data_IF_267148267033
#
_entry.id   IF_267148267033
#
_cell.length_a   1.000
_cell.length_b   1.000
_cell.length_c   1.000
_cell.angle_alpha   90.00
_cell.angle_beta   90.00
_cell.angle_gamma   90.00
#
_symmetry.space_group_name_H-M   'P 1'
#
loop_
_entity.id
_entity.type
_entity.pdbx_description
1 polymer ?
#
# COMPACT_ATOMS: atom_id res chain seq x y z
N UNK A 1 13.18 42.62 21.56
CA UNK A 1 13.06 41.71 21.75
C UNK A 1 12.14 40.53 21.30
N UNK A 2 10.99 40.77 22.62
CA UNK A 2 10.15 39.61 22.55
C UNK A 2 8.57 39.69 21.69
N UNK A 3 8.76 40.99 20.52
CA UNK A 3 8.23 40.71 19.19
C UNK A 3 8.73 39.74 18.11
N UNK A 4 10.52 39.73 18.29
CA UNK A 4 11.03 38.96 17.52
C UNK A 4 11.50 37.53 17.86
N UNK A 5 10.89 37.13 18.86
CA UNK A 5 10.91 35.99 19.89
C UNK A 5 9.62 35.18 19.39
N UNK A 6 8.67 35.64 19.26
CA UNK A 6 7.15 35.47 18.70
C UNK A 6 7.56 34.93 17.39
N UNK A 7 7.83 36.21 16.33
CA UNK A 7 7.99 35.70 15.19
C UNK A 7 8.72 34.74 14.72
N UNK A 8 10.22 34.32 15.53
CA UNK A 8 10.89 33.26 15.80
C UNK A 8 10.23 31.40 15.89
N UNK A 9 9.34 31.96 17.08
CA UNK A 9 8.50 30.80 17.76
C UNK A 9 7.17 30.19 16.42
N UNK A 10 6.83 31.72 16.06
CA UNK A 10 5.52 31.48 14.93
C UNK A 10 6.53 30.95 13.32
N UNK A 11 7.86 31.20 13.26
CA UNK A 11 8.16 30.95 12.05
C UNK A 11 9.46 28.99 11.89
N UNK A 12 9.34 28.69 13.20
CA UNK A 12 9.76 27.31 14.06
C UNK A 12 8.54 26.49 13.70
N UNK A 13 6.89 27.46 13.84
CA UNK A 13 6.02 26.38 13.88
C UNK A 13 5.70 26.44 11.86
N UNK A 14 6.96 26.17 11.35
CA UNK A 14 6.75 25.44 9.92
C UNK A 14 5.10 24.77 10.26
N UNK A 15 4.19 24.84 9.42
CA UNK A 15 3.12 23.76 9.83
C UNK A 15 3.60 22.33 9.45
N UNK A 16 3.39 21.68 10.59
CA UNK A 16 3.97 19.91 10.79
C UNK A 16 2.62 19.66 10.18
N UNK A 17 2.66 19.68 8.64
CA UNK A 17 1.99 19.12 8.11
C UNK A 17 1.51 17.87 8.20
N UNK A 18 0.23 17.32 9.21
CA UNK A 18 -0.04 16.21 9.96
C UNK A 18 0.24 15.05 8.79
N UNK A 19 1.38 14.35 9.04
CA UNK A 19 1.84 13.26 8.14
C UNK A 19 0.75 12.20 8.57
N UNK A 20 0.13 11.94 7.34
CA UNK A 20 -1.41 10.56 7.23
C UNK A 20 -0.57 9.56 6.39
N UNK A 21 -1.08 8.48 6.76
CA UNK A 21 -1.23 7.37 6.02
C UNK A 21 -2.74 6.71 5.48
N UNK A 22 -2.74 6.43 4.77
CA UNK A 22 -3.81 5.82 3.95
C UNK A 22 -3.65 4.65 3.35
N UNK A 23 -4.44 3.51 3.29
CA UNK A 23 -4.45 2.41 1.98
C UNK A 23 -5.33 2.47 1.06
N UNK A 24 -4.47 1.95 0.05
CA UNK A 24 -5.67 2.24 -1.28
C UNK A 24 -6.53 1.37 -1.33
N UNK A 25 -8.23 2.05 -1.61
CA UNK A 25 -9.10 0.92 -1.32
C UNK A 25 -9.85 0.77 -2.80
N UNK A 26 -10.26 0.05 -3.28
CA UNK A 26 -11.39 -0.87 -4.44
C UNK A 26 -12.23 -0.52 -4.16
N UNK A 27 -13.11 -0.43 -4.57
CA UNK A 27 -14.70 0.21 -3.95
C UNK A 27 -15.82 -0.87 -5.27
N UNK A 28 -15.89 -1.66 -4.61
CA UNK A 28 -16.57 -2.91 -4.89
C UNK A 28 -18.03 -2.29 -4.12
N UNK A 29 -19.12 -3.75 -4.71
CA UNK A 29 -20.33 -4.10 -4.05
C UNK A 29 -20.08 -4.74 -2.41
N UNK A 30 -20.51 -4.09 -1.65
CA UNK A 30 -20.37 -4.97 -0.13
C UNK A 30 -21.76 -4.13 0.77
N UNK A 31 -21.47 -4.79 2.00
CA UNK A 31 -22.75 -4.33 2.73
C UNK A 31 -22.18 -3.22 4.08
N UNK A 32 -23.28 -2.82 5.01
CA UNK A 32 -22.66 -1.74 5.46
C UNK A 32 -22.05 -2.32 6.91
N UNK A 33 -22.24 -3.36 7.05
CA UNK A 33 -21.51 -4.63 8.53
C UNK A 33 -20.03 -4.55 7.63
N UNK A 34 -19.67 -4.75 6.48
CA UNK A 34 -18.40 -4.97 5.68
C UNK A 34 -17.49 -3.62 6.00
N UNK A 35 -18.36 -2.33 5.65
CA UNK A 35 -18.04 -1.68 5.44
C UNK A 35 -17.38 -1.05 6.99
N UNK A 36 -18.42 -1.61 7.74
CA UNK A 36 -17.93 -1.21 9.63
C UNK A 36 -16.85 -2.23 10.16
N UNK A 37 -16.65 -3.11 9.17
CA UNK A 37 -15.40 -4.08 9.70
C UNK A 37 -14.00 -3.50 8.96
N UNK A 38 -14.26 -3.68 7.67
CA UNK A 38 -12.89 -3.02 7.20
C UNK A 38 -12.61 -1.29 8.02
N UNK A 39 -13.52 -0.04 8.41
CA UNK A 39 -12.98 0.91 8.95
C UNK A 39 -12.61 0.37 10.21
N UNK A 40 -12.78 -0.72 11.03
CA UNK A 40 -12.30 -0.98 12.45
C UNK A 40 -11.04 -1.57 11.93
N UNK A 41 -11.31 -2.52 11.35
CA UNK A 41 -9.51 -2.95 10.77
C UNK A 41 -8.49 -1.94 10.60
N UNK A 42 -9.18 -1.11 9.75
CA UNK A 42 -7.76 0.07 9.46
C UNK A 42 -7.47 0.72 10.41
N UNK A 43 -8.48 1.52 11.41
CA UNK A 43 -8.67 2.05 12.51
C UNK A 43 -7.25 1.60 13.34
N UNK A 44 -7.66 -0.26 13.45
CA UNK A 44 -6.87 -1.31 14.14
C UNK A 44 -5.28 -1.19 13.77
N UNK A 45 -5.44 -1.33 12.50
CA UNK A 45 -3.49 -0.80 11.75
C UNK A 45 -2.82 -0.22 11.80
N UNK A 46 -3.65 1.11 12.29
CA UNK A 46 -3.36 2.58 12.35
C UNK A 46 -3.04 3.67 11.36
N UNK A 47 -3.81 3.03 10.20
CA UNK A 47 -4.00 4.17 9.12
C UNK A 47 -5.25 5.35 9.32
N UNK A 48 -4.89 6.37 9.42
CA UNK A 48 -5.69 7.88 8.77
C UNK A 48 -6.94 7.48 8.12
N UNK A 49 -6.93 7.35 6.90
CA UNK A 49 -8.18 6.81 5.99
C UNK A 49 -7.69 5.77 4.86
N UNK A 50 -8.73 5.88 3.84
CA UNK A 50 -8.80 5.02 2.71
C UNK A 50 -8.90 6.15 1.64
N UNK A 51 -7.70 6.15 0.20
CA UNK A 51 -7.88 6.67 -0.99
C UNK A 51 -9.17 5.76 -2.01
N UNK A 52 -10.20 6.04 -1.97
CA UNK A 52 -11.04 5.00 -2.23
C UNK A 52 -11.25 4.95 -3.80
N UNK A 53 -10.66 3.81 -4.46
CA UNK A 53 -10.65 3.48 -6.33
C UNK A 53 -11.84 3.48 -6.72
N UNK A 54 -12.53 4.13 -7.95
CA UNK A 54 -13.82 3.85 -7.88
C UNK A 54 -13.44 4.30 -9.35
N UNK A 55 -13.38 3.18 -10.16
CA UNK A 55 -13.60 3.36 -11.72
C UNK A 55 -15.13 3.20 -12.38
N UNK A 56 -16.19 3.70 -11.81
CA UNK A 56 -17.34 4.20 -12.35
C UNK A 56 -17.63 6.06 -11.61
N UNK A 57 -18.51 6.78 -12.69
CA UNK A 57 -19.19 7.85 -11.87
C UNK A 57 -20.97 7.62 -12.33
N UNK A 58 -21.26 6.75 -12.75
CA UNK A 58 -22.44 6.45 -13.66
C UNK A 58 -23.70 6.52 -12.10
N UNK A 59 -24.52 7.56 -12.78
CA UNK A 59 -25.78 7.74 -11.58
C UNK A 59 -26.65 6.52 -11.02
N UNK A 60 -26.38 5.02 -12.05
CA UNK A 60 -27.11 4.02 -12.69
C UNK A 60 -26.61 2.64 -11.60
N UNK A 61 -25.56 3.18 -11.11
CA UNK A 61 -23.99 1.84 -10.38
C UNK A 61 -24.60 2.18 -8.98
N UNK A 62 -25.28 2.13 -8.49
CA UNK A 62 -25.86 2.67 -7.02
C UNK A 62 -25.23 1.76 -6.16
N UNK A 63 -24.65 0.70 -6.15
CA UNK A 63 -23.90 -0.13 -5.20
C UNK A 63 -22.78 0.49 -5.19
N UNK A 64 -21.73 1.40 -6.37
CA UNK A 64 -20.71 2.36 -6.06
C UNK A 64 -20.75 3.15 -5.16
N UNK A 65 -21.62 4.21 -4.91
CA UNK A 65 -22.20 5.30 -4.21
C UNK A 65 -22.73 4.62 -2.65
N UNK A 66 -23.79 3.74 -2.98
CA UNK A 66 -23.79 3.01 -1.56
C UNK A 66 -22.93 2.40 -0.92
N UNK A 67 -21.44 1.91 -1.97
CA UNK A 67 -20.59 1.36 -0.93
C UNK A 67 -19.67 2.69 -0.29
N UNK A 68 -19.36 3.90 -1.19
CA UNK A 68 -18.30 4.81 -0.44
C UNK A 68 -19.17 5.35 0.32
N UNK A 69 -20.86 5.57 0.38
CA UNK A 69 -21.45 5.49 1.52
C UNK A 69 -21.41 5.15 2.68
N UNK A 70 -21.69 4.13 2.64
CA UNK A 70 -21.15 2.71 3.73
C UNK A 70 -19.74 2.92 4.37
N UNK A 71 -18.55 3.36 4.06
CA UNK A 71 -17.53 3.30 4.30
C UNK A 71 -17.58 4.85 5.25
N UNK A 72 -18.13 5.84 4.43
CA UNK A 72 -18.28 7.40 5.47
C UNK A 72 -19.12 6.80 6.37
N UNK A 73 -19.96 6.36 6.29
CA UNK A 73 -20.95 6.52 7.37
C UNK A 73 -20.12 5.77 8.51
N UNK A 74 -19.69 4.70 8.08
CA UNK A 74 -18.90 3.80 8.97
C UNK A 74 -17.56 4.43 10.21
N UNK A 75 -17.09 5.07 9.43
CA UNK A 75 -16.04 5.86 10.03
C UNK A 75 -16.99 7.08 10.78
N UNK A 76 -17.98 7.35 10.88
CA UNK A 76 -18.82 8.86 11.47
C UNK A 76 -18.55 8.57 12.55
N UNK A 77 -18.23 9.79 13.71
CA UNK A 77 -17.48 9.49 15.10
C UNK A 77 -15.92 9.38 15.07
N UNK A 78 -15.48 8.94 14.20
CA UNK A 78 -13.97 8.25 14.73
C UNK A 78 -13.02 9.53 13.84
N UNK A 79 -11.30 9.41 13.74
CA UNK A 79 -10.96 10.65 13.37
C UNK A 79 -10.28 9.78 11.69
N UNK A 80 -10.73 8.40 11.41
CA UNK A 80 -10.80 7.91 9.86
C UNK A 80 -11.60 9.00 9.13
N UNK A 81 -10.53 9.09 7.71
CA UNK A 81 -10.52 10.15 6.45
C UNK A 81 -11.20 9.26 5.63
N UNK A 82 -11.73 9.70 4.48
CA UNK A 82 -11.40 8.88 3.12
C UNK A 82 -11.48 9.94 1.86
N UNK A 83 -10.52 9.81 0.81
CA UNK A 83 -11.09 10.54 -0.33
C UNK A 83 -11.31 9.55 -1.88
N UNK A 84 -11.75 10.37 -2.69
CA UNK A 84 -11.67 9.48 -4.00
C UNK A 84 -10.74 9.66 -4.68
N UNK A 85 -10.07 8.66 -5.28
CA UNK A 85 -9.24 8.12 -6.10
C UNK A 85 -10.09 7.75 -7.53
N UNK A 86 -10.07 8.53 -8.35
CA UNK A 86 -10.69 8.24 -9.73
C UNK A 86 -9.90 7.23 -10.34
N UNK A 87 -10.13 6.18 -11.02
CA UNK A 87 -9.39 5.40 -12.00
C UNK A 87 -9.81 6.12 -13.64
N UNK A 88 -8.71 6.44 -13.78
CA UNK A 88 -8.78 7.05 -15.41
C UNK A 88 -8.61 5.79 -16.44
N UNK A 89 -8.04 4.96 -16.11
CA UNK A 89 -7.80 4.00 -17.14
C UNK A 89 -9.37 3.28 -17.93
N UNK A 90 -9.87 2.97 -16.66
CA UNK A 90 -11.27 2.76 -17.32
C UNK A 90 -12.33 4.32 -18.23
N UNK A 91 -11.40 5.11 -18.83
CA UNK A 91 -12.20 6.19 -19.30
C UNK A 91 -13.15 7.44 -18.72
N UNK A 92 -12.99 7.56 -17.69
CA UNK A 92 -13.99 8.45 -16.62
C UNK A 92 -14.34 9.76 -17.90
N UNK A 93 -15.22 10.15 -17.82
CA UNK A 93 -15.72 11.50 -18.42
C UNK A 93 -15.04 12.64 -17.27
N UNK A 94 -14.21 13.05 -17.40
CA UNK A 94 -13.45 14.47 -16.72
C UNK A 94 -14.42 15.31 -16.07
N UNK A 95 -15.45 16.04 -17.02
CA UNK A 95 -16.70 16.65 -16.44
C UNK A 95 -17.13 16.54 -15.77
N UNK A 96 -17.51 14.65 -15.69
CA UNK A 96 -18.49 14.12 -14.53
C UNK A 96 -17.92 14.78 -13.65
N UNK A 97 -16.47 14.24 -12.76
CA UNK A 97 -15.61 14.03 -11.78
C UNK A 97 -15.82 15.19 -11.06
N UNK A 98 -16.29 15.81 -10.86
CA UNK A 98 -16.80 17.29 -10.19
C UNK A 98 -17.95 17.02 -9.77
N UNK A 99 -18.87 17.06 -10.44
CA UNK A 99 -20.55 16.24 -10.08
C UNK A 99 -20.66 15.35 -9.07
N UNK A 100 -19.85 14.50 -9.39
CA UNK A 100 -19.57 12.80 -8.40
C UNK A 100 -19.10 13.16 -7.74
N UNK A 101 -17.58 14.13 -7.07
CA UNK A 101 -17.40 14.33 -5.75
C UNK A 101 -18.04 14.98 -5.07
N UNK A 102 -19.22 16.10 -5.50
CA UNK A 102 -19.96 16.37 -4.71
C UNK A 102 -20.71 16.34 -4.18
N UNK A 103 -20.99 14.92 -4.69
CA UNK A 103 -21.61 13.78 -3.45
C UNK A 103 -21.56 13.50 -1.94
N UNK A 104 -20.14 13.55 -2.27
CA UNK A 104 -19.29 12.76 -1.18
C UNK A 104 -18.37 13.69 -0.05
N UNK A 105 -17.93 15.06 -0.68
CA UNK A 105 -16.86 15.88 0.08
C UNK A 105 -17.12 16.76 0.89
N UNK A 106 -19.00 17.02 1.31
CA UNK A 106 -19.43 17.74 2.25
C UNK A 106 -19.51 17.01 3.38
N UNK A 107 -19.50 15.40 3.54
CA UNK A 107 -19.36 14.12 4.61
C UNK A 107 -18.49 14.87 5.86
N UNK A 108 -18.73 14.10 6.81
CA UNK A 108 -17.48 14.69 8.00
C UNK A 108 -16.08 13.70 7.88
N UNK A 109 -16.21 12.69 7.45
CA UNK A 109 -15.63 11.77 7.12
C UNK A 109 -14.63 11.85 5.93
N UNK A 110 -15.07 13.01 4.75
CA UNK A 110 -14.37 13.07 3.97
C UNK A 110 -12.81 13.70 4.16
N UNK A 111 -11.72 13.25 3.69
CA UNK A 111 -10.49 14.05 3.93
C UNK A 111 -10.13 15.35 3.52
N UNK A 112 -10.28 16.47 4.11
CA UNK A 112 -10.04 17.90 3.72
C UNK A 112 -8.64 18.85 4.61
N UNK A 113 -7.84 18.77 3.35
CA UNK A 113 -7.10 20.10 3.75
C UNK A 113 -7.29 20.65 5.06
N UNK A 114 -6.51 21.83 5.51
CA UNK A 114 -6.41 22.40 6.87
C UNK A 114 -7.34 23.65 6.04
N UNK A 115 -7.26 23.97 4.83
CA UNK A 115 -8.42 25.07 4.65
C UNK A 115 -9.24 24.81 3.74
N UNK A 116 -9.66 23.55 4.22
CA UNK A 116 -11.29 22.87 3.89
C UNK A 116 -11.61 22.86 2.03
N UNK A 117 -10.67 22.21 1.67
CA UNK A 117 -10.12 22.17 -0.05
C UNK A 117 -10.47 20.20 0.29
N UNK A 118 -11.03 19.90 -0.50
CA UNK A 118 -11.70 18.58 -0.31
C UNK A 118 -10.40 17.29 -1.43
N UNK A 119 -9.71 16.44 -0.78
CA UNK A 119 -8.86 16.06 -1.25
C UNK A 119 -9.30 15.20 -2.37
N UNK A 120 -8.85 14.83 -3.25
CA UNK A 120 -8.83 13.88 -4.30
C UNK A 120 -7.38 13.61 -5.37
N UNK A 121 -7.41 12.34 -5.74
CA UNK A 121 -6.70 12.02 -6.55
C UNK A 121 -7.64 11.09 -7.84
N UNK A 122 -6.09 10.85 -8.84
CA UNK A 122 -6.40 9.59 -9.72
C UNK A 122 -5.57 8.80 -9.61
N UNK A 123 -5.77 7.30 -10.35
CA UNK A 123 -4.75 6.70 -10.75
C UNK A 123 -5.14 6.54 -12.58
N UNK A 124 -3.52 7.38 -12.96
CA UNK A 124 -3.33 7.63 -14.43
C UNK A 124 -4.62 8.47 -14.71
N UNK A 125 -4.28 9.19 -15.94
CA UNK A 125 -5.18 10.60 -16.74
C UNK A 125 -3.88 11.31 -17.26
N UNK A 126 -2.80 11.06 -16.93
CA UNK A 126 -1.40 11.99 -17.61
C UNK A 126 -1.55 11.84 -18.94
N UNK A 127 -1.75 10.81 -19.32
CA UNK A 127 -1.82 10.18 -20.78
C UNK A 127 -2.78 10.69 -21.87
N UNK A 128 -4.08 11.01 -20.93
CA UNK A 128 -4.95 10.91 -22.03
C UNK A 128 -6.27 11.99 -21.62
N UNK A 129 -5.91 13.17 -20.53
CA UNK A 129 -6.28 14.24 -19.98
C UNK A 129 -5.31 14.96 -20.29
N UNK A 130 -5.14 16.43 -20.96
CA UNK A 130 -4.82 17.38 -20.70
C UNK A 130 -4.51 18.69 -19.45
N UNK A 131 -3.44 19.06 -19.01
CA UNK A 131 -3.54 19.99 -17.80
C UNK A 131 -4.64 20.86 -18.42
N UNK A 132 -4.61 21.51 -19.24
CA UNK A 132 -5.83 22.72 -19.83
C UNK A 132 -7.20 21.88 -19.90
N UNK A 133 -7.86 20.52 -19.90
CA UNK A 133 -8.77 19.88 -19.71
C UNK A 133 -8.73 19.75 -18.36
N UNK A 134 -7.98 19.31 -17.22
CA UNK A 134 -7.95 19.19 -16.05
C UNK A 134 -8.64 20.41 -15.55
N UNK A 135 -7.93 21.80 -15.89
CA UNK A 135 -8.60 22.77 -15.45
C UNK A 135 -9.74 23.13 -15.77
N UNK A 136 -10.18 23.71 -17.06
CA UNK A 136 -11.42 23.72 -17.43
C UNK A 136 -12.38 23.00 -17.50
N UNK A 137 -12.03 21.47 -17.21
CA UNK A 137 -13.45 20.28 -17.09
C UNK A 137 -13.61 20.17 -15.65
N UNK A 138 -12.69 20.12 -14.76
CA UNK A 138 -12.82 19.48 -13.24
C UNK A 138 -12.53 20.61 -12.42
N UNK A 139 -11.27 21.12 -12.41
CA UNK A 139 -11.30 22.31 -11.58
C UNK A 139 -12.14 23.67 -11.34
N UNK A 140 -12.14 24.19 -12.47
CA UNK A 140 -13.13 25.46 -12.62
C UNK A 140 -14.28 25.08 -12.44
N UNK A 141 -15.00 24.40 -12.80
CA UNK A 141 -16.46 23.81 -12.23
C UNK A 141 -16.42 23.94 -10.76
N UNK A 142 -16.20 22.99 -10.55
CA UNK A 142 -15.95 22.96 -8.91
C UNK A 142 -15.56 24.47 -8.20
N UNK A 143 -14.78 25.14 -8.88
CA UNK A 143 -14.45 27.10 -7.91
C UNK A 143 -15.51 27.35 -7.96
N UNK A 144 -16.20 27.18 -9.85
CA UNK A 144 -17.67 28.29 -9.61
C UNK A 144 -18.61 27.87 -9.29
N UNK A 145 -18.40 26.41 -8.44
CA UNK A 145 -19.58 26.21 -7.23
C UNK A 145 -19.32 26.30 -5.33
N UNK A 146 -17.77 27.21 -5.41
CA UNK A 146 -17.72 27.51 -4.32
C UNK A 146 -16.21 25.93 -3.71
N UNK A 147 -16.28 24.90 -4.61
CA UNK A 147 -15.41 23.74 -3.29
C UNK A 147 -14.12 23.90 -5.06
N UNK A 148 -13.06 24.38 -4.25
CA UNK A 148 -11.76 24.44 -4.15
C UNK A 148 -11.40 22.75 -4.33
N UNK A 149 -10.97 21.76 -5.01
CA UNK A 149 -10.52 20.19 -5.06
C UNK A 149 -9.11 20.66 -4.53
N UNK A 150 -8.55 20.08 -3.55
CA UNK A 150 -7.05 20.15 -3.63
C UNK A 150 -6.17 18.50 -4.36
N UNK A 151 -5.80 18.54 -5.40
CA UNK A 151 -6.12 17.74 -6.10
C UNK A 151 -4.30 16.86 -6.47
N UNK A 152 -3.92 15.60 -6.03
CA UNK A 152 -3.01 15.10 -6.02
C UNK A 152 -3.21 13.81 -7.34
N UNK A 153 -3.01 13.65 -8.08
CA UNK A 153 -2.78 12.55 -8.98
C UNK A 153 -1.51 11.70 -9.19
N UNK A 154 -1.94 10.84 -9.72
CA UNK A 154 -1.42 9.41 -10.21
C UNK A 154 -1.21 9.95 -12.02
N UNK A 155 -0.08 10.20 -12.41
CA UNK A 155 0.06 10.64 -13.96
C UNK A 155 1.55 9.74 -13.97
N UNK A 156 1.80 8.63 -13.59
CA UNK A 156 2.65 8.05 -14.18
C UNK A 156 2.60 7.54 -15.48
N UNK A 157 1.29 7.47 -16.33
CA UNK A 157 0.99 7.11 -18.05
C UNK A 157 1.31 8.10 -18.76
N UNK A 158 1.75 9.44 -17.89
CA UNK A 158 2.40 10.92 -18.86
C UNK A 158 3.86 10.43 -19.65
N UNK A 159 3.66 10.19 -20.77
CA UNK A 159 4.93 10.11 -21.49
C UNK A 159 6.29 10.75 -21.08
N UNK A 160 5.85 11.97 -20.40
CA UNK A 160 7.50 12.94 -19.70
C UNK A 160 7.77 12.37 -18.65
N UNK A 161 7.07 11.60 -18.00
CA UNK A 161 7.08 11.29 -16.45
C UNK A 161 8.34 10.51 -15.87
N UNK A 162 9.61 10.78 -14.65
CA UNK A 162 9.04 11.58 -14.21
C UNK A 162 9.46 13.39 -14.12
N UNK A 163 9.86 13.62 -15.08
CA UNK A 163 10.37 14.72 -15.49
C UNK A 163 10.31 15.89 -15.66
N UNK A 164 9.98 17.24 -15.12
CA UNK A 164 9.17 18.21 -15.78
C UNK A 164 7.71 17.89 -15.08
N UNK A 165 7.26 17.04 -14.27
CA UNK A 165 5.50 17.05 -13.77
C UNK A 165 5.06 18.15 -13.56
N UNK A 166 5.34 19.19 -12.79
CA UNK A 166 4.52 20.15 -11.75
C UNK A 166 4.86 21.72 -12.99
N UNK A 167 5.47 21.33 -13.98
CA UNK A 167 5.59 22.32 -15.22
C UNK A 167 4.98 21.81 -16.10
N UNK A 168 4.85 20.45 -16.72
CA UNK A 168 3.59 20.16 -17.37
C UNK A 168 2.37 19.91 -17.03
N UNK A 169 2.02 19.89 -15.64
CA UNK A 169 0.36 20.10 -14.91
C UNK A 169 0.47 20.72 -14.03
N UNK A 170 0.57 22.06 -14.27
CA UNK A 170 0.23 23.33 -13.01
C UNK A 170 -0.74 22.67 -12.12
N UNK A 171 -1.89 22.79 -12.57
CA UNK A 171 -3.33 22.69 -12.26
C UNK A 171 -3.36 21.52 -11.13
N UNK A 172 -2.45 20.75 -10.54
CA UNK A 172 -2.35 20.00 -9.18
C UNK A 172 -1.78 20.33 -8.22
N UNK A 173 -2.17 20.37 -7.25
CA UNK A 173 -1.58 20.57 -5.86
C UNK A 173 -0.58 19.45 -5.25
N UNK A 174 -0.09 18.41 -6.09
CA UNK A 174 0.82 17.42 -5.34
C UNK A 174 0.75 16.43 -6.27
N UNK A 175 1.35 15.14 -6.42
CA UNK A 175 1.65 14.33 -7.21
C UNK A 175 2.11 12.72 -6.09
N UNK A 176 1.34 11.77 -7.11
CA UNK A 176 2.14 10.13 -6.25
C UNK A 176 2.64 9.25 -7.46
N UNK A 177 3.20 8.46 -7.20
CA UNK A 177 3.50 7.16 -8.63
C UNK A 177 3.06 5.71 -7.62
N UNK A 178 1.97 5.53 -8.69
CA UNK A 178 1.77 4.15 -8.52
C UNK A 178 2.73 2.99 -9.11
N UNK A 179 3.52 3.29 -9.87
CA UNK A 179 4.98 2.03 -10.40
C UNK A 179 5.77 1.76 -9.63
N UNK A 180 6.76 3.17 -8.81
CA UNK A 180 7.35 2.92 -8.14
C UNK A 180 7.61 2.27 -6.77
N UNK A 181 6.22 2.40 -7.28
CA UNK A 181 6.03 0.52 -5.45
C UNK A 181 6.56 -0.12 -5.64
N UNK A 182 6.81 -0.50 -6.77
CA UNK A 182 7.43 -1.93 -7.35
C UNK A 182 8.88 -1.73 -7.80
N UNK A 183 9.66 -2.90 -8.12
CA UNK A 183 11.08 -2.45 -8.74
C UNK A 183 10.42 -2.55 -10.11
N UNK A 184 11.73 -2.21 -11.26
CA UNK A 184 11.50 -3.04 -12.50
C UNK A 184 11.74 -4.50 -13.00
N UNK A 185 11.59 -4.88 -13.96
CA UNK A 185 11.74 -6.00 -14.07
C UNK A 185 13.03 -6.18 -14.33
N UNK A 186 13.14 -7.50 -13.76
CA UNK A 186 14.69 -7.88 -13.02
C UNK A 186 15.14 -8.21 -11.91
N UNK A 187 16.01 -8.25 -10.94
CA UNK A 187 16.11 -9.18 -10.18
C UNK A 187 16.67 -7.86 -9.26
N UNK A 188 16.84 -6.49 -9.28
CA UNK A 188 17.53 -5.88 -8.54
C UNK A 188 15.77 -5.15 -7.70
N UNK A 189 16.27 -5.02 -6.41
CA UNK A 189 15.41 -3.91 -5.61
C UNK A 189 14.60 -3.36 -5.90
N UNK A 190 13.72 -2.73 -5.59
CA UNK A 190 12.68 -1.77 -5.70
C UNK A 190 13.65 -0.29 -5.34
N UNK A 191 13.71 1.06 -6.47
CA UNK A 191 14.19 2.21 -6.43
C UNK A 191 13.38 3.40 -5.98
N UNK A 192 13.78 3.86 -4.64
CA UNK A 192 13.50 5.07 -4.50
C UNK A 192 13.70 6.92 -5.65
N UNK A 193 14.02 6.60 -6.58
CA UNK A 193 14.86 7.81 -7.42
C UNK A 193 13.40 8.18 -7.97
N UNK A 194 12.42 7.88 -8.18
CA UNK A 194 11.54 8.40 -9.02
C UNK A 194 10.60 9.58 -7.80
N UNK A 195 10.43 9.09 -6.61
CA UNK A 195 9.85 9.05 -5.60
C UNK A 195 10.93 10.49 -5.16
N UNK A 196 12.13 10.43 -4.64
CA UNK A 196 13.51 11.60 -4.46
C UNK A 196 12.79 12.31 -5.92
N UNK A 197 12.74 12.32 -7.06
CA UNK A 197 12.46 13.10 -8.33
C UNK A 197 11.46 13.87 -7.78
N UNK A 198 10.67 13.34 -7.65
CA UNK A 198 9.34 14.14 -7.39
C UNK A 198 9.15 14.41 -6.48
N UNK A 199 9.70 14.35 -5.10
CA UNK A 199 10.18 15.32 -3.87
C UNK A 199 10.33 16.71 -4.15
N UNK A 200 11.57 16.46 -4.76
CA UNK A 200 12.59 17.61 -5.16
C UNK A 200 11.50 18.48 -6.00
N UNK A 201 11.32 18.06 -7.53
CA UNK A 201 10.35 19.08 -8.01
C UNK A 201 8.66 19.42 -7.28
N UNK A 202 8.55 18.58 -6.41
CA UNK A 202 6.99 19.49 -5.49
C UNK A 202 7.78 20.39 -5.10
N UNK A 203 8.28 20.02 -3.49
CA UNK A 203 8.98 21.52 -3.13
C UNK A 203 9.13 22.36 -3.46
N UNK A 204 9.93 22.44 -4.75
CA UNK A 204 10.61 23.33 -5.32
C UNK A 204 9.51 25.01 -5.76
N UNK A 205 8.23 23.82 -6.30
CA UNK A 205 6.91 24.78 -6.54
C UNK A 205 5.85 24.82 -5.37
N UNK A 206 6.27 24.06 -4.06
CA UNK A 206 5.64 24.68 -3.09
C UNK A 206 4.32 23.98 -2.83
N UNK A 207 4.40 22.58 -3.81
CA UNK A 207 3.61 21.53 -3.63
C UNK A 207 3.90 20.26 -2.61
N UNK A 208 2.95 19.05 -2.85
CA UNK A 208 3.17 17.93 -2.07
C UNK A 208 3.27 16.34 -3.11
N UNK A 209 4.14 15.52 -2.19
CA UNK A 209 4.88 14.32 -2.52
C UNK A 209 3.84 13.30 -1.95
N UNK A 210 2.96 12.47 -1.90
CA UNK A 210 2.57 11.21 -1.35
C UNK A 210 2.91 9.63 -1.91
N UNK A 211 3.96 9.53 -1.05
CA UNK A 211 5.05 8.03 -1.72
C UNK A 211 4.05 6.92 -1.13
N UNK A 212 4.14 5.70 -2.06
CA UNK A 212 3.27 4.62 -2.04
C UNK A 212 4.49 2.79 -1.65
N UNK A 213 4.42 2.76 -0.66
CA UNK A 213 4.65 1.26 -0.07
C UNK A 213 3.28 -0.07 -0.87
N UNK A 214 3.73 -0.97 -1.23
CA UNK A 214 3.66 -2.07 -1.53
C UNK A 214 4.17 -3.31 -0.15
N UNK A 215 3.23 -4.02 0.37
CA UNK A 215 3.24 -4.97 0.93
C UNK A 215 4.25 -6.30 0.63
N UNK A 216 3.77 -6.40 -0.61
CA UNK A 216 4.29 -7.58 -1.67
C UNK A 216 4.77 -6.55 -2.94
N UNK A 217 5.69 -7.86 -3.60
CA UNK A 217 5.72 -7.19 -5.08
C UNK A 217 4.36 -7.43 -5.89
N UNK A 218 4.69 -6.69 -6.61
CA UNK A 218 2.70 -7.14 -7.65
C UNK A 218 2.76 -8.43 -8.23
N UNK A 219 2.02 -9.12 -7.61
CA UNK A 219 1.49 -10.10 -8.19
C UNK A 219 0.03 -9.58 -8.94
N UNK A 220 0.42 -9.16 -9.98
CA UNK A 220 -0.45 -9.56 -11.87
C UNK A 220 -0.97 -10.78 -12.11
N UNK A 221 -1.89 -11.24 -11.33
CA UNK A 221 -2.60 -11.94 -11.94
C UNK A 221 -3.70 -11.16 -12.65
N UNK A 222 -2.90 -10.26 -13.30
CA UNK A 222 -3.84 -9.52 -14.32
C UNK A 222 -4.74 -10.21 -15.65
N UNK A 223 -5.72 -10.88 -14.88
CA UNK A 223 -6.08 -11.93 -16.41
C UNK A 223 -7.08 -10.76 -16.39
N UNK A 224 -6.46 -9.55 -17.64
CA UNK A 224 -7.36 -9.12 -18.87
C UNK A 224 -5.85 -9.27 -19.78
N UNK A 225 -6.63 -10.10 -20.63
CA UNK A 225 -6.25 -10.32 -21.94
C UNK A 225 -4.51 -10.04 -22.18
N UNK A 226 -3.43 -10.71 -21.58
CA UNK A 226 -2.21 -11.19 -22.11
C UNK A 226 -1.11 -10.13 -20.95
N UNK A 227 -1.81 -9.51 -20.04
CA UNK A 227 -0.34 -9.09 -19.24
C UNK A 227 -0.31 -8.97 -17.85
N UNK A 228 -0.17 -10.61 -17.57
CA UNK A 228 0.21 -11.25 -16.68
C UNK A 228 1.82 -11.05 -16.78
N UNK A 229 2.27 -10.33 -15.33
CA UNK A 229 3.48 -10.12 -15.06
C UNK A 229 4.25 -10.40 -13.87
N UNK A 230 5.57 -11.00 -13.65
CA UNK A 230 5.84 -11.24 -12.50
C UNK A 230 6.93 -10.25 -11.84
N UNK A 231 7.15 -9.16 -10.70
CA UNK A 231 7.52 -8.03 -10.63
C UNK A 231 8.41 -9.13 -9.03
N UNK A 232 9.83 -9.00 -8.72
CA UNK A 232 9.81 -9.78 -8.09
C UNK A 232 9.89 -8.93 -6.52
N UNK A 233 10.60 -9.10 -5.49
CA UNK A 233 9.67 -8.33 -4.39
C UNK A 233 9.18 -9.23 -2.98
N UNK A 234 10.33 -10.46 -2.82
CA UNK A 234 10.22 -11.09 -1.61
C UNK A 234 10.49 -10.31 -0.60
N UNK A 235 11.38 -8.83 -0.40
CA UNK A 235 11.82 -8.08 0.50
C UNK A 235 11.20 -7.02 0.12
N UNK A 236 9.86 -6.46 -0.63
CA UNK A 236 9.65 -5.11 -1.07
C UNK A 236 9.11 -4.05 0.16
N UNK A 237 8.18 -5.23 0.99
CA UNK A 237 7.72 -4.14 1.45
C UNK A 237 9.09 -3.61 2.51
N UNK A 238 9.59 -4.38 3.48
CA UNK A 238 10.38 -3.46 4.57
C UNK A 238 11.35 -2.68 3.41
N UNK A 239 11.65 -2.70 1.99
CA UNK A 239 13.24 -2.25 1.33
C UNK A 239 12.26 -0.75 1.00
N UNK A 240 11.14 -0.73 0.93
CA UNK A 240 9.52 0.72 1.44
C UNK A 240 9.85 1.33 2.02
N UNK A 241 9.62 0.67 3.40
CA UNK A 241 9.70 0.80 4.88
C UNK A 241 10.84 2.28 4.87
N UNK A 242 11.96 1.84 4.78
CA UNK A 242 13.39 2.05 4.75
C UNK A 242 13.36 3.36 3.86
N UNK A 243 13.28 3.30 3.04
CA UNK A 243 12.69 4.65 1.83
C UNK A 243 12.13 5.50 2.09
N UNK A 244 10.77 5.10 2.47
CA UNK A 244 10.10 5.84 3.32
C UNK A 244 10.69 7.29 4.34
N UNK A 245 10.94 6.00 5.07
CA UNK A 245 11.64 6.59 6.41
C UNK A 245 12.31 7.18 6.22
N UNK A 246 13.42 7.36 5.29
CA UNK A 246 15.11 8.20 4.51
C UNK A 246 14.44 9.06 4.03
N UNK A 247 13.36 9.38 2.88
CA UNK A 247 12.86 10.42 2.05
C UNK A 247 11.98 11.41 2.47
N UNK A 248 11.20 10.81 4.05
CA UNK A 248 10.45 11.59 4.39
C UNK A 248 9.70 12.35 3.60
N UNK A 249 8.35 11.64 2.66
CA UNK A 249 6.90 12.60 2.09
C UNK A 249 6.67 12.76 2.71
N UNK A 250 5.49 14.00 2.19
CA UNK A 250 4.74 14.96 2.61
C UNK A 250 3.38 13.68 3.35
N UNK A 251 2.71 12.52 2.30
CA UNK A 251 1.96 11.46 3.02
C UNK A 251 2.24 9.74 2.53
N UNK A 252 1.71 9.24 2.78
CA UNK A 252 1.88 7.96 2.52
C UNK A 252 0.68 6.90 1.59
N UNK A 253 0.84 6.60 1.31
CA UNK A 253 -0.28 5.54 0.65
C UNK A 253 -0.05 4.20 0.39
N UNK A 254 -0.76 3.27 1.23
CA UNK A 254 -0.39 1.77 1.25
C UNK A 254 -1.02 1.10 0.35
N UNK A 255 -0.49 0.15 -0.84
CA UNK A 255 -1.29 -0.38 -1.54
C UNK A 255 -1.47 -2.00 -1.47
N UNK A 256 -2.45 -2.19 -1.03
CA UNK A 256 -3.70 -2.11 -0.59
C UNK A 256 -4.68 -2.59 0.54
N UNK A 257 -5.50 -2.21 0.86
CA UNK A 257 -6.44 -2.62 1.56
C UNK A 257 -6.82 -3.86 1.37
N UNK A 258 -7.52 -3.88 0.12
CA UNK A 258 -8.79 -5.17 -0.69
C UNK A 258 -8.41 -5.54 -1.76
N UNK A 259 -7.19 -5.38 -2.65
CA UNK A 259 -6.84 -5.66 -3.87
C UNK A 259 -6.64 -7.17 -4.08
N UNK A 260 -7.48 -7.53 -4.21
CA UNK A 260 -7.55 -9.06 -4.02
C UNK A 260 -7.10 -9.95 -5.27
N UNK A 261 -7.62 -8.85 -6.53
CA UNK A 261 -6.82 -9.28 -7.83
C UNK A 261 -5.32 -9.20 -8.22
N UNK A 262 -4.66 -8.38 -7.42
CA UNK A 262 -3.42 -7.98 -7.41
C UNK A 262 -2.48 -8.22 -6.10
N UNK A 263 -3.58 -9.55 -5.58
CA UNK A 263 -2.40 -10.28 -4.61
C UNK A 263 -2.09 -9.62 -3.57
N UNK A 264 -1.84 -8.40 -3.20
CA UNK A 264 -1.20 -7.40 -2.49
C UNK A 264 -1.71 -6.81 -1.39
N UNK A 265 -3.28 -7.26 -0.97
CA UNK A 265 -4.09 -6.40 -0.33
C UNK A 265 -3.48 -6.85 1.05
N UNK A 266 -3.75 -6.31 2.48
CA UNK A 266 -3.61 -6.04 3.28
C UNK A 266 -4.57 -6.59 4.20
N UNK A 267 -5.99 -5.94 3.82
CA UNK A 267 -6.60 -5.85 4.79
C UNK A 267 -7.83 -7.09 4.31
N UNK A 268 -9.36 -7.45 4.91
CA UNK A 268 -10.35 -7.88 4.16
C UNK A 268 -10.37 -7.68 2.87
N UNK A 269 -11.11 -8.68 1.95
CA UNK A 269 -11.69 -8.09 0.80
C UNK A 269 -12.91 -9.02 0.87
N UNK A 270 -14.20 -8.88 0.00
CA UNK A 270 -15.49 -9.34 0.09
C UNK A 270 -15.84 -10.19 -1.28
N UNK A 271 -16.30 -11.69 -1.26
CA UNK A 271 -16.66 -12.14 -2.27
C UNK A 271 -17.22 -11.70 -3.39
N UNK A 272 -18.31 -10.27 -2.84
CA UNK A 272 -18.81 -9.40 -3.97
C UNK A 272 -17.74 -8.79 -5.10
N UNK A 273 -16.55 -8.14 -4.28
CA UNK A 273 -15.79 -7.28 -4.76
C UNK A 273 -15.14 -8.02 -6.10
N UNK A 274 -15.15 -9.85 -6.08
CA UNK A 274 -14.54 -10.39 -6.96
C UNK A 274 -15.33 -11.27 -7.77
N UNK A 275 -16.81 -11.46 -7.54
CA UNK A 275 -17.90 -12.28 -8.04
C UNK A 275 -17.79 -11.83 -9.24
N UNK A 276 -17.83 -13.09 -10.16
CA UNK A 276 -17.89 -13.24 -11.75
C UNK A 276 -17.01 -13.00 -12.08
N UNK A 277 -15.71 -12.70 -11.71
CA UNK A 277 -13.94 -12.93 -11.94
C UNK A 277 -13.27 -14.72 -12.03
N UNK A 278 -12.33 -14.51 -12.48
CA UNK A 278 -11.34 -15.27 -12.41
C UNK A 278 -10.62 -15.49 -10.81
N UNK A 279 -10.40 -14.11 -10.62
CA UNK A 279 -9.85 -13.77 -9.14
C UNK A 279 -9.81 -14.77 -8.13
N UNK A 280 -10.74 -15.35 -8.00
CA UNK A 280 -11.42 -15.96 -6.96
C UNK A 280 -10.48 -17.69 -6.77
N UNK A 281 -10.01 -17.86 -8.12
CA UNK A 281 -9.35 -18.99 -7.80
C UNK A 281 -7.82 -18.91 -7.47
N UNK A 282 -7.14 -17.86 -7.38
CA UNK A 282 -6.11 -17.49 -7.10
C UNK A 282 -6.05 -16.26 -5.36
N UNK A 283 -7.11 -15.97 -5.29
CA UNK A 283 -6.72 -15.32 -3.73
C UNK A 283 -7.96 -15.66 -3.15
N UNK A 284 -8.57 -16.56 -3.22
CA UNK A 284 -9.71 -17.50 -2.37
C UNK A 284 -8.49 -18.08 -1.63
N UNK A 285 -8.69 -17.97 0.09
CA UNK A 285 -8.18 -18.95 1.28
C UNK A 285 -6.61 -18.31 1.36
N UNK A 286 -6.25 -17.25 1.28
CA UNK A 286 -5.29 -16.63 1.38
C UNK A 286 -5.27 -15.67 2.53
N UNK A 287 -4.96 -15.20 3.30
CA UNK A 287 -5.23 -13.81 4.24
C UNK A 287 -3.74 -13.38 4.63
N UNK A 288 -3.76 -12.31 4.05
CA UNK A 288 -2.25 -10.97 4.03
C UNK A 288 -2.31 -10.61 5.46
N UNK A 289 -3.01 -10.51 6.20
CA UNK A 289 -2.96 -9.41 7.88
C UNK A 289 -2.13 -9.77 8.41
N UNK A 290 -1.30 -11.01 8.07
CA UNK A 290 -0.28 -10.35 8.94
C UNK A 290 1.12 -9.65 8.40
N UNK A 291 1.20 -9.21 6.79
CA UNK A 291 1.90 -7.92 7.08
C UNK A 291 1.53 -6.42 7.97
N UNK A 292 0.12 -6.32 8.65
CA UNK A 292 -0.40 -5.23 9.22
C UNK A 292 0.61 -5.46 10.26
N UNK A 293 1.44 -6.54 11.07
CA UNK A 293 1.87 -6.77 12.35
C UNK A 293 3.46 -5.95 11.90
N UNK A 294 3.64 -5.53 10.49
CA UNK A 294 4.76 -4.41 10.20
C UNK A 294 4.52 -3.38 9.81
N UNK A 295 3.53 -3.55 9.27
CA UNK A 295 2.98 -2.08 8.92
C UNK A 295 2.48 -0.88 10.17
N UNK A 296 1.66 -1.56 10.89
CA UNK A 296 1.21 -0.93 11.97
C UNK A 296 2.47 0.14 12.72
N UNK A 297 3.62 -0.58 13.29
CA UNK A 297 4.02 -0.17 13.96
C UNK A 297 5.29 0.77 12.78
N UNK A 298 5.22 0.73 11.38
CA UNK A 298 5.72 1.93 10.55
C UNK A 298 5.22 2.73 10.78
N UNK A 299 3.63 2.77 10.17
CA UNK A 299 2.98 4.01 10.54
C UNK A 299 3.40 4.63 11.82
N UNK A 300 3.23 4.16 12.95
CA UNK A 300 3.23 4.96 13.86
C UNK A 300 4.95 6.00 13.46
N UNK A 301 5.80 5.00 13.46
CA UNK A 301 7.33 5.13 13.41
C UNK A 301 7.36 6.84 12.30
N UNK A 302 7.18 5.94 11.24
CA UNK A 302 6.62 7.50 10.06
C UNK A 302 6.10 8.43 11.02
N UNK A 303 5.02 8.69 11.16
CA UNK A 303 4.56 9.43 11.76
C UNK A 303 4.72 10.68 12.92
N UNK A 304 5.84 9.80 13.79
CA UNK A 304 6.17 10.49 14.93
C UNK A 304 7.57 11.02 14.24
N UNK A 305 8.04 10.67 12.93
CA UNK A 305 9.27 11.57 12.47
C UNK A 305 10.72 10.69 12.26
N UNK A 306 10.38 9.44 12.76
CA UNK A 306 11.44 8.55 12.25
C UNK A 306 12.20 8.55 10.87
N UNK A 307 13.65 8.29 10.66
CA UNK A 307 14.36 8.60 9.42
C UNK A 307 14.82 7.55 8.75
N UNK A 308 14.76 6.19 10.30
CA UNK A 308 15.82 4.58 9.75
C UNK A 308 14.89 3.66 10.59
N UNK A 309 15.19 2.76 9.74
CA UNK A 309 14.42 1.10 10.71
C UNK A 309 14.82 1.06 11.62
N UNK A 310 15.97 1.55 12.17
CA UNK A 310 16.00 0.83 13.60
C UNK A 310 15.23 1.46 14.55
N UNK A 311 14.61 2.59 13.96
CA UNK A 311 13.63 3.60 15.39
C UNK A 311 12.21 3.20 15.10
N UNK A 312 11.68 2.19 14.40
CA UNK A 312 10.47 1.53 14.94
C UNK A 312 10.54 0.65 15.48
N UNK A 313 9.66 1.10 17.02
CA UNK A 313 9.41 0.51 17.83
C UNK A 313 8.26 -0.95 17.97
N UNK A 314 9.03 -1.86 18.60
CA UNK A 314 7.36 -2.60 18.73
C UNK A 314 6.69 -2.33 19.96
N UNK A 315 5.24 -2.40 19.07
CA UNK A 315 4.23 -1.63 20.18
C UNK A 315 3.55 -2.31 20.91
N UNK A 316 3.79 -3.65 20.69
CA UNK A 316 3.70 -4.89 21.87
C UNK A 316 4.19 -4.68 23.01
N UNK A 317 5.60 -4.18 22.84
CA UNK A 317 6.90 -4.35 23.61
C UNK A 317 7.46 -6.04 23.19
N UNK A 318 6.58 -6.81 22.41
CA UNK A 318 7.37 -8.16 22.32
C UNK A 318 7.70 -8.19 20.53
N UNK A 319 8.76 -9.16 20.58
CA UNK A 319 8.81 -9.50 18.63
C UNK A 319 7.29 -9.31 17.51
N UNK A 320 7.29 -8.70 17.16
CA UNK A 320 6.04 -8.62 15.88
C UNK A 320 6.46 -8.28 14.97
N UNK A 321 5.84 -9.07 13.55
CA UNK A 321 5.98 -8.86 12.25
C UNK A 321 5.51 -9.88 11.76
N UNK A 322 6.41 -10.87 10.39
CA UNK A 322 5.46 -11.74 9.40
C UNK A 322 6.86 -12.10 8.43
N UNK A 323 6.17 -13.68 8.35
CA UNK A 323 6.71 -14.17 7.67
C UNK A 323 5.68 -14.61 6.43
N UNK A 324 6.55 -14.74 5.04
CA UNK A 324 5.24 -15.22 3.76
C UNK A 324 6.22 -15.74 2.95
N UNK A 325 6.02 -16.97 2.06
CA UNK A 325 6.27 -18.04 1.17
C UNK A 325 5.41 -18.04 -0.08
N UNK A 326 5.67 -18.63 -1.41
CA UNK A 326 4.90 -18.89 -2.20
C UNK A 326 4.51 -20.46 -1.83
N UNK A 327 3.31 -20.83 -1.82
CA UNK A 327 3.03 -22.14 -1.79
C UNK A 327 3.37 -22.82 -3.38
N UNK A 328 4.08 -22.25 -4.19
CA UNK A 328 4.36 -22.84 -5.25
C UNK A 328 5.77 -22.79 -5.50
N UNK A 329 6.48 -23.72 -5.93
CA UNK A 329 7.81 -23.95 -6.25
C UNK A 329 8.20 -23.26 -7.90
N UNK A 330 9.01 -21.88 -8.08
CA UNK A 330 9.40 -21.60 -9.12
C UNK A 330 9.72 -23.05 -10.31
N UNK A 331 9.85 -23.93 -10.04
CA UNK A 331 9.94 -25.20 -10.95
C UNK A 331 8.52 -25.88 -10.98
N UNK A 332 7.76 -25.46 -10.60
CA UNK A 332 6.29 -26.30 -10.52
C UNK A 332 5.83 -26.36 -12.14
N UNK A 333 5.37 -27.66 -12.47
CA UNK A 333 4.49 -27.42 -13.79
C UNK A 333 3.10 -26.65 -13.65
N UNK A 334 3.06 -25.54 -14.34
CA UNK A 334 2.17 -25.30 -14.53
C UNK A 334 1.81 -24.59 -16.17
N UNK A 335 0.85 -24.27 -16.37
CA UNK A 335 0.49 -23.47 -17.34
C UNK A 335 1.07 -21.51 -16.99
N UNK A 336 2.33 -21.42 -17.61
CA UNK A 336 1.86 -19.94 -17.04
C UNK A 336 1.99 -19.03 -18.17
N UNK A 337 1.01 -18.10 -18.75
CA UNK A 337 1.18 -16.98 -19.04
C UNK A 337 1.69 -15.43 -18.82
N UNK A 338 2.02 -16.08 -17.35
CA UNK A 338 2.50 -14.98 -16.77
C UNK A 338 4.73 -14.54 -17.23
N UNK A 339 4.61 -13.18 -17.06
CA UNK A 339 6.03 -12.97 -17.79
C UNK A 339 6.82 -12.94 -16.74
N UNK A 340 8.25 -12.98 -17.22
CA UNK A 340 9.20 -12.50 -16.03
C UNK A 340 9.46 -13.29 -14.62
N UNK A 341 8.26 -14.52 -14.81
CA UNK A 341 8.17 -15.37 -13.56
C UNK A 341 9.33 -16.47 -13.00
N UNK A 342 10.32 -17.01 -14.27
CA UNK A 342 11.65 -16.90 -13.77
C UNK A 342 12.39 -16.25 -12.91
N UNK A 343 12.01 -15.38 -12.60
CA UNK A 343 13.12 -14.04 -11.49
C UNK A 343 12.46 -14.24 -10.00
N UNK A 344 11.33 -15.19 -9.60
CA UNK A 344 11.00 -15.71 -8.66
C UNK A 344 11.91 -16.25 -7.69
N UNK A 345 12.08 -15.96 -6.28
CA UNK A 345 12.73 -16.45 -5.67
C UNK A 345 12.17 -17.75 -4.60
N UNK A 346 12.70 -19.19 -4.93
CA UNK A 346 12.15 -19.46 -3.64
C UNK A 346 13.07 -19.78 -2.52
N UNK A 347 11.94 -18.84 -1.94
CA UNK A 347 13.05 -18.49 -0.29
C UNK A 347 11.14 -18.63 0.36
N UNK A 348 11.74 -18.17 1.45
CA UNK A 348 11.03 -17.84 3.36
C UNK A 348 11.59 -16.65 3.49
N UNK A 349 10.40 -15.44 3.31
CA UNK A 349 10.87 -14.29 3.68
C UNK A 349 10.37 -14.13 4.84
N UNK A 350 10.74 -12.56 5.85
CA UNK A 350 10.35 -12.51 6.81
C UNK A 350 10.36 -10.60 6.81
N UNK A 351 9.94 -10.20 8.37
CA UNK A 351 10.19 -8.98 8.60
C UNK A 351 9.59 -8.40 9.83
N UNK A 352 10.51 -8.22 10.84
CA UNK A 352 10.09 -8.74 12.70
C UNK A 352 10.82 -7.18 12.80
N UNK A 353 10.06 -6.50 13.90
CA UNK A 353 10.13 -5.70 14.33
C UNK A 353 10.55 -6.05 16.13
N UNK A 354 11.72 -6.00 16.57
CA UNK A 354 12.52 -6.08 17.95
C UNK A 354 12.53 -5.33 18.68
N UNK A 355 11.94 -5.23 19.99
CA UNK A 355 12.27 -4.22 21.17
C UNK A 355 14.11 -4.45 21.33
N UNK A 356 13.89 -3.16 22.14
CA UNK A 356 15.49 -3.39 22.71
C UNK A 356 15.56 -3.88 23.82
N UNK A 357 17.06 -5.27 24.09
CA UNK A 357 16.84 -6.02 24.56
C UNK A 357 18.81 -5.99 25.05
N UNK A 358 19.10 -6.51 26.19
CA UNK A 358 20.39 -6.26 26.99
C UNK A 358 20.88 -7.54 25.38
N UNK A 359 20.38 -8.04 25.55
CA UNK A 359 21.22 -9.34 24.67
C UNK A 359 20.68 -9.47 23.64
N UNK A 360 20.94 -9.70 22.16
CA UNK A 360 20.74 -10.06 20.84
C UNK A 360 19.71 -11.46 20.91
N UNK A 361 18.07 -10.92 19.98
CA UNK A 361 18.28 -12.09 19.63
C UNK A 361 18.47 -12.61 18.48
N UNK A 362 17.78 -14.00 18.37
CA UNK A 362 17.85 -15.06 17.28
C UNK A 362 16.93 -15.33 16.18
N UNK A 363 16.99 -14.80 15.60
CA UNK A 363 15.50 -15.25 14.13
C UNK A 363 16.19 -16.61 13.56
N UNK A 364 15.53 -17.51 13.50
CA UNK A 364 15.74 -19.22 12.86
C UNK A 364 14.34 -19.10 11.60
N UNK A 365 15.09 -19.27 10.65
CA UNK A 365 14.10 -19.91 8.98
C UNK A 365 13.97 -21.14 9.44
N UNK A 366 13.18 -21.67 8.62
CA UNK A 366 12.86 -23.10 8.44
C UNK A 366 12.23 -23.40 7.57
N UNK A 367 12.65 -24.02 6.39
CA UNK A 367 11.59 -24.59 5.00
C UNK A 367 11.15 -26.19 5.36
N UNK A 368 10.11 -26.67 4.98
CA UNK A 368 9.68 -28.51 5.30
C UNK A 368 10.60 -28.77 6.90
N UNK A 369 10.33 -28.02 7.93
CA UNK A 369 11.05 -28.00 9.25
C UNK A 369 12.59 -28.42 9.08
N UNK A 370 13.43 -28.10 8.20
CA UNK A 370 14.77 -27.91 8.25
C UNK A 370 15.33 -26.75 8.23
N UNK A 371 16.24 -26.53 8.77
CA UNK A 371 17.02 -25.07 9.41
C UNK A 371 17.54 -24.35 8.04
N UNK A 372 17.05 -23.48 7.74
CA UNK A 372 17.50 -22.95 6.40
C UNK A 372 18.23 -21.44 6.55
N UNK A 373 18.18 -20.62 7.28
CA UNK A 373 18.91 -19.46 7.60
C UNK A 373 18.41 -19.31 9.39
N UNK A 374 19.82 -18.24 10.29
CA UNK A 374 19.93 -18.21 11.38
C UNK A 374 20.64 -16.71 11.52
N UNK A 375 19.49 -16.02 11.48
CA UNK A 375 19.97 -14.49 11.89
C UNK A 375 20.48 -13.80 13.39
N UNK A 376 21.16 -13.32 13.73
CA UNK A 376 21.14 -11.92 14.86
C UNK A 376 20.72 -11.15 14.56
N UNK A 377 19.05 -10.51 15.45
CA UNK A 377 18.87 -9.86 15.57
C UNK A 377 18.95 -8.28 16.17
N UNK A 378 18.74 -7.68 15.50
CA UNK A 378 19.19 -6.06 16.45
C UNK A 378 17.25 -5.56 17.22
N UNK A 379 17.57 -3.86 17.74
CA UNK A 379 16.28 -3.77 17.57
C UNK A 379 16.38 -2.47 16.85
N UNK A 380 15.10 -2.60 16.39
CA UNK A 380 14.09 -2.45 15.33
C UNK A 380 13.33 -3.39 14.38
N UNK A 381 13.71 -2.76 13.15
CA UNK A 381 12.79 -4.06 11.94
C UNK A 381 14.25 -4.29 11.49
N UNK A 382 13.87 -5.67 11.25
CA UNK A 382 14.96 -6.66 10.67
C UNK A 382 13.96 -7.41 9.46
N UNK A 383 15.07 -8.03 8.39
CA UNK A 383 14.37 -8.56 7.57
C UNK A 383 15.11 -9.09 6.68
N UNK A 384 14.88 -10.35 5.59
CA UNK A 384 15.67 -10.81 4.93
C UNK A 384 14.96 -11.75 4.06
N UNK A 385 15.33 -11.53 2.62
CA UNK A 385 14.41 -12.98 2.02
C UNK A 385 15.54 -14.43 1.87
N UNK A 386 15.10 -15.70 2.60
CA UNK A 386 15.83 -16.65 2.73
C UNK A 386 15.43 -17.65 1.77
N UNK A 387 17.01 -18.14 0.67
CA UNK A 387 16.93 -19.07 0.36
C UNK A 387 16.68 -20.59 0.45
N UNK A 388 15.95 -21.21 0.04
CA UNK A 388 16.06 -23.22 0.03
C UNK A 388 14.21 -23.49 0.62
N UNK A 389 13.56 -22.97 -0.27
CA UNK A 389 11.92 -22.82 0.31
C UNK A 389 11.91 -24.45 -0.42
N UNK A 390 11.80 -25.73 -0.11
CA UNK A 390 11.37 -26.70 0.15
C UNK A 390 9.76 -27.17 -0.23
N UNK A 391 9.26 -27.91 -1.46
CA UNK A 391 8.11 -28.50 -1.11
C UNK A 391 7.72 -29.18 0.05
N UNK A 392 6.80 -29.40 0.54
CA UNK A 392 6.34 -29.78 1.66
C UNK A 392 5.69 -28.67 2.69
N UNK A 393 5.17 -28.87 4.20
CA UNK A 393 4.69 -27.99 5.04
C UNK A 393 6.08 -27.97 6.18
N UNK A 394 5.39 -26.71 7.25
CA UNK A 394 6.49 -26.38 7.95
C UNK A 394 7.69 -25.57 7.76
N UNK A 395 7.27 -24.64 7.22
CA UNK A 395 7.41 -23.15 6.85
C UNK A 395 7.58 -22.74 8.01
N UNK A 396 8.48 -21.80 8.54
CA UNK A 396 8.19 -21.28 9.65
C UNK A 396 9.19 -20.38 9.95
N UNK A 397 9.54 -19.16 11.12
CA UNK A 397 10.06 -18.47 11.80
C UNK A 397 9.90 -18.92 13.25
N UNK A 398 11.19 -18.67 14.23
CA UNK A 398 11.17 -18.33 15.25
C UNK A 398 12.24 -17.37 15.87
N UNK A 399 11.68 -17.12 16.92
CA UNK A 399 12.40 -15.95 17.36
C UNK A 399 12.68 -16.14 18.50
N UNK A 400 14.18 -15.78 18.80
CA UNK A 400 14.40 -16.05 20.60
C UNK A 400 14.85 -15.26 21.33
N UNK A 401 15.11 -15.19 22.41
CA UNK A 401 15.81 -14.18 23.31
C UNK A 401 17.32 -14.72 23.08
N UNK A 402 17.70 -13.74 24.04
CA UNK A 402 18.99 -14.04 24.59
C UNK A 402 19.57 -15.09 25.01
N UNK A 403 18.42 -15.92 25.85
CA UNK A 403 18.87 -16.83 26.34
C UNK A 403 18.34 -17.86 25.32
N UNK A 404 17.84 -17.90 24.40
CA UNK A 404 17.99 -19.10 23.63
C UNK A 404 16.49 -19.72 23.44
N UNK A 405 15.46 -19.10 24.27
CA UNK A 405 14.29 -19.31 24.49
C UNK A 405 13.35 -19.05 22.94
N UNK A 406 12.60 -19.48 22.93
CA UNK A 406 11.35 -18.87 21.47
C UNK A 406 10.57 -18.36 21.90
N UNK A 407 10.30 -17.23 22.10
CA UNK A 407 9.52 -16.10 21.90
C UNK A 407 8.64 -15.96 21.48
N UNK A 408 8.21 -15.94 20.06
CA UNK A 408 7.58 -15.87 19.00
C UNK A 408 7.83 -16.55 18.17
N UNK A 409 6.55 -17.25 17.03
CA UNK A 409 6.53 -18.02 15.98
C UNK A 409 5.57 -17.86 14.92
N UNK A 410 5.88 -17.59 13.85
CA UNK A 410 4.93 -17.82 12.77
C UNK A 410 5.12 -19.35 11.94
N UNK A 411 3.95 -20.06 11.60
CA UNK A 411 4.25 -21.27 11.00
C UNK A 411 3.13 -21.09 9.62
N UNK A 412 3.70 -21.22 8.59
CA UNK A 412 2.78 -21.90 7.27
C UNK A 412 1.75 -22.56 7.61
N UNK A 413 0.66 -21.68 7.07
CA UNK A 413 -0.73 -22.97 7.33
C UNK A 413 -1.00 -23.67 5.70
N UNK A 414 0.07 -23.41 4.64
CA UNK A 414 -0.20 -23.98 3.31
C UNK A 414 1.20 -24.81 2.99
N UNK A 415 1.14 -25.82 2.57
CA UNK A 415 2.52 -27.16 2.00
C UNK A 415 2.21 -25.45 0.60
N UNK A 416 4.03 -26.11 0.74
CA UNK A 416 4.77 -25.80 -0.55
C UNK A 416 4.23 -26.93 -2.12
N UNK A 417 4.18 -26.91 -2.88
CA UNK A 417 4.10 -27.47 -3.98
C UNK A 417 4.76 -27.47 -4.44
N UNK A 418 5.31 -28.49 -5.80
CA UNK A 418 6.60 -29.02 -6.47
C UNK A 418 5.06 -29.21 -8.11
N UNK A 419 4.14 -28.98 -7.77
CA UNK A 419 2.96 -29.23 -8.64
C UNK A 419 1.65 -28.34 -8.77
N UNK A 420 1.17 -27.77 -9.76
CA UNK A 420 0.00 -26.80 -9.35
C UNK A 420 -1.49 -27.42 -9.44
N UNK A 421 -2.45 -27.30 -8.13
CA UNK A 421 -3.63 -28.22 -8.28
C UNK A 421 -4.09 -27.90 -9.43
N UNK A 422 -4.03 -27.09 -9.93
CA UNK A 422 -4.54 -26.74 -11.19
C UNK A 422 -3.70 -26.33 -12.31
N UNK A 423 -3.72 -27.29 -13.66
CA UNK A 423 -2.56 -27.33 -13.95
C UNK A 423 -3.02 -26.29 -14.90
N UNK A 424 -3.77 -25.66 -15.28
CA UNK A 424 -3.96 -24.20 -16.03
C UNK A 424 -3.79 -22.99 -15.22
N UNK A 425 -3.22 -23.20 -14.16
CA UNK A 425 -2.62 -21.95 -13.44
C UNK A 425 -1.68 -21.84 -12.56
N UNK A 426 -0.49 -21.26 -12.28
CA UNK A 426 0.39 -20.76 -11.33
C UNK A 426 -0.25 -19.83 -10.50
N UNK A 427 -0.37 -20.51 -9.61
CA UNK A 427 -1.15 -19.60 -8.08
C UNK A 427 0.79 -19.29 -7.04
N UNK A 428 0.62 -18.06 -7.09
CA UNK A 428 2.33 -17.52 -6.72
C UNK A 428 1.92 -16.71 -5.12
N UNK A 429 0.23 -16.35 -5.52
CA UNK A 429 0.42 -15.77 -4.29
C UNK A 429 0.66 -15.73 -3.02
N UNK A 430 1.11 -15.11 -2.09
CA UNK A 430 2.19 -15.47 -0.63
C UNK A 430 1.04 -16.04 -0.12
N UNK A 431 1.44 -17.41 1.07
CA UNK A 431 1.09 -17.47 2.66
C UNK A 431 1.60 -16.24 2.84
N UNK A 432 0.94 -15.53 4.26
CA UNK A 432 1.41 -14.64 5.12
C UNK A 432 1.18 -14.71 6.03
N UNK A 433 1.81 -15.05 7.57
CA UNK A 433 1.43 -15.31 8.58
C UNK A 433 2.38 -14.38 9.87
N UNK A 434 1.56 -13.85 10.34
CA UNK A 434 2.12 -13.06 11.47
C UNK A 434 2.59 -13.57 12.52
N UNK A 435 3.35 -13.04 13.35
CA UNK A 435 4.23 -13.71 14.88
C UNK A 435 2.75 -13.48 16.00
N UNK A 436 3.21 -14.82 16.26
CA UNK A 436 1.95 -14.89 17.88
C UNK A 436 3.03 -15.70 19.25
#
# INVERSE_FOLDING_TARGET
>A
MMALLIALILALTRLVASKAVFAHYMVGSMTSTEASQDITDAIAAGFDGFALNTHTISDTDTWNTDAITYLLDAASGTPFKMFLSFDMSWNLDVSGLGSFLAKFSNHSQYYTTSDGRPWVSTYSGGSSVSNDQWDTEFVQPLVAQGVKPYFVPDFDDWAGYPTGFFDSFPVVDGAFSWESAWPDSGVANVSDSVDESLIEQAHAVGKIYMMRPSPSPLHPFLVWAGSDWYRIGETNLPERIAQILSLQPDFVEVITWNDAGESHYIGNFWPEQIAGTSQGSYANGYNHSGWQQVIKPFIAAYKTGATDIAQIESRSGSPEGAMWYRPLLTSASCASTITNYQQAKDAVNFAVILPSSDTPYTIEVYSNNNLVGKFSGVEGLNYESVPGLQAGGGQSIRVLDGSGNVVKTANGTKDVLNESADASMCNWNYEVVGLS
#
